data_IF_733656353731
#
_entry.id   IF_733656353731
#
_cell.length_a   1.000
_cell.length_b   1.000
_cell.length_c   1.000
_cell.angle_alpha   90.00
_cell.angle_beta   90.00
_cell.angle_gamma   90.00
#
_symmetry.space_group_name_H-M   'P 1'
#
loop_
_entity.id
_entity.type
_entity.pdbx_description
1 polymer ?
#
# COMPACT_ATOMS: atom_id res chain seq x y z
N UNK A 1 13.99 -16.18 5.19
CA UNK A 1 12.73 -16.57 6.11
C UNK A 1 11.65 -16.77 5.94
N UNK A 2 11.28 -18.04 6.29
CA UNK A 2 9.63 -18.27 6.17
C UNK A 2 9.16 -17.84 7.29
N UNK A 3 8.50 -16.69 6.79
CA UNK A 3 7.15 -16.84 8.27
C UNK A 3 6.04 -17.52 8.01
N UNK A 4 6.53 -18.32 9.06
CA UNK A 4 5.54 -19.03 9.83
C UNK A 4 4.82 -18.28 10.61
N UNK A 5 3.31 -17.79 9.25
CA UNK A 5 2.34 -17.09 9.71
C UNK A 5 1.71 -18.28 10.98
N UNK A 6 1.40 -18.61 12.16
CA UNK A 6 0.71 -19.07 12.97
C UNK A 6 -0.45 -18.81 12.54
N UNK A 7 -1.65 -19.47 13.30
CA UNK A 7 -2.66 -19.13 12.44
C UNK A 7 -3.29 -18.28 13.53
N UNK A 8 -3.16 -17.22 12.79
CA UNK A 8 -3.80 -16.05 13.57
C UNK A 8 -4.60 -15.25 13.08
N UNK A 9 -6.11 -16.09 13.15
CA UNK A 9 -6.93 -15.49 12.17
C UNK A 9 -7.41 -13.87 12.30
N UNK A 10 -6.78 -13.43 11.38
CA UNK A 10 -7.61 -12.10 10.91
C UNK A 10 -8.70 -11.96 11.05
N UNK A 11 -9.63 -10.77 11.66
CA UNK A 11 -11.00 -10.57 11.52
C UNK A 11 -11.20 -10.44 10.09
N UNK A 12 -12.55 -11.33 9.44
CA UNK A 12 -12.81 -11.36 8.15
C UNK A 12 -13.02 -9.57 7.46
N UNK A 13 -13.29 -8.74 8.39
CA UNK A 13 -13.25 -7.41 8.13
C UNK A 13 -11.93 -6.99 7.85
N UNK A 14 -10.76 -6.57 8.71
CA UNK A 14 -9.31 -6.68 8.12
C UNK A 14 -8.58 -7.11 7.04
N UNK A 15 -9.07 -8.59 7.08
CA UNK A 15 -8.57 -9.47 5.52
C UNK A 15 -9.32 -8.74 4.08
N UNK A 16 -10.46 -8.42 4.54
CA UNK A 16 -11.12 -7.71 3.12
C UNK A 16 -10.57 -6.10 2.92
N UNK A 17 -10.38 -5.74 4.55
CA UNK A 17 -9.48 -4.15 3.98
C UNK A 17 -8.23 -4.64 3.88
N UNK A 18 -7.75 -4.91 3.86
CA UNK A 18 -5.91 -5.42 3.80
C UNK A 18 -5.90 -5.56 2.03
N UNK A 19 -6.81 -7.11 1.67
CA UNK A 19 -7.15 -7.53 0.21
C UNK A 19 -7.52 -6.06 -0.72
N UNK A 20 -8.45 -5.28 -0.10
CA UNK A 20 -8.99 -3.95 -1.00
C UNK A 20 -7.76 -2.66 -1.28
N UNK A 21 -6.82 -2.71 0.10
CA UNK A 21 -5.49 -1.93 -0.16
C UNK A 21 -4.74 -2.36 -1.14
N UNK A 22 -4.09 -3.83 -1.13
CA UNK A 22 -3.52 -4.23 -1.89
C UNK A 22 -4.12 -4.08 -3.57
N UNK A 23 -5.38 -4.53 -3.61
CA UNK A 23 -6.01 -3.91 -4.95
C UNK A 23 -5.95 -2.46 -5.33
N UNK A 24 -5.85 -1.81 -4.63
CA UNK A 24 -6.08 -0.16 -4.87
C UNK A 24 -5.03 0.30 -4.83
N UNK A 25 -3.83 -0.29 -4.78
CA UNK A 25 -2.07 0.30 -5.06
C UNK A 25 -2.20 1.26 -5.92
N UNK A 26 -2.17 0.71 -6.92
CA UNK A 26 -1.97 1.95 -8.42
C UNK A 26 -2.60 3.54 -7.66
N UNK A 27 -4.18 3.10 -7.32
CA UNK A 27 -4.79 4.54 -7.23
C UNK A 27 -4.48 4.65 -5.63
N UNK A 28 -3.97 4.16 -4.82
CA UNK A 28 -3.23 4.41 -3.54
C UNK A 28 -1.77 5.31 -3.77
N UNK A 29 -0.92 4.96 -5.14
CA UNK A 29 -0.05 5.75 -5.27
C UNK A 29 -0.38 7.25 -5.97
N UNK A 30 -1.36 7.07 -6.78
CA UNK A 30 -2.39 8.23 -7.17
C UNK A 30 -2.07 9.27 -6.85
N UNK A 31 -3.38 8.88 -5.49
CA UNK A 31 -3.98 9.76 -4.47
C UNK A 31 -2.67 10.67 -3.22
N UNK A 32 -1.64 9.35 -2.96
CA UNK A 32 -0.80 9.92 -2.34
C UNK A 32 -0.03 11.22 -3.21
N UNK A 33 0.54 11.24 -4.26
CA UNK A 33 1.17 11.87 -5.27
C UNK A 33 0.37 13.45 -5.28
N UNK A 34 -0.67 13.21 -5.61
CA UNK A 34 -2.06 14.38 -5.68
C UNK A 34 -1.96 15.19 -4.39
N UNK A 35 -1.91 14.56 -3.16
CA UNK A 35 -1.97 14.99 -1.60
C UNK A 35 -0.90 15.35 -1.72
N UNK A 36 0.19 14.92 -1.64
CA UNK A 36 1.65 16.02 -1.57
C UNK A 36 1.79 17.02 -2.65
N UNK A 37 1.51 17.05 -3.95
CA UNK A 37 1.38 18.16 -4.98
C UNK A 37 -0.02 18.97 -4.71
N UNK A 38 -1.02 18.91 -3.56
CA UNK A 38 -1.65 19.54 -3.33
C UNK A 38 -1.30 20.25 -2.40
N UNK A 39 -0.23 19.81 -1.49
CA UNK A 39 0.33 20.64 0.00
C UNK A 39 1.35 21.51 -1.20
N UNK A 40 1.98 21.31 -1.98
CA UNK A 40 3.02 21.74 -2.42
C UNK A 40 3.02 22.85 -3.66
N UNK A 41 1.78 22.40 -4.00
CA UNK A 41 0.77 24.06 -4.85
C UNK A 41 0.41 24.86 -4.19
N UNK A 42 0.32 24.64 -3.06
CA UNK A 42 -0.83 25.49 -2.02
C UNK A 42 0.32 26.76 -1.97
N UNK A 43 -0.41 28.00 -2.25
CA UNK A 43 -0.08 28.98 -1.89
C UNK A 43 0.19 29.83 -0.95
N UNK A 44 1.59 29.76 -0.27
CA UNK A 44 1.51 30.57 1.24
C UNK A 44 0.59 31.56 1.13
N UNK A 45 0.38 31.23 2.95
CA UNK A 45 -0.83 32.47 3.02
C UNK A 45 0.19 33.79 3.23
N UNK A 46 -0.76 34.72 2.83
CA UNK A 46 0.45 35.65 2.61
C UNK A 46 0.02 36.18 4.59
N UNK A 47 0.52 36.03 5.67
CA UNK A 47 0.59 36.72 6.90
C UNK A 47 1.04 38.21 6.33
N UNK A 48 -0.11 39.09 6.43
CA UNK A 48 -0.04 40.42 6.76
C UNK A 48 0.19 41.00 8.05
N UNK A 49 1.97 41.01 8.04
CA UNK A 49 3.08 40.70 9.43
C UNK A 49 3.76 41.10 8.97
N UNK A 50 4.50 42.59 8.38
CA UNK A 50 6.13 43.24 8.51
C UNK A 50 6.78 42.17 8.92
N UNK A 51 7.34 41.02 8.49
CA UNK A 51 8.93 40.40 8.31
C UNK A 51 9.18 40.22 7.19
N UNK A 52 10.05 40.53 6.82
CA UNK A 52 11.22 39.66 5.37
C UNK A 52 11.80 38.30 6.04
N UNK A 53 11.02 37.75 6.64
CA UNK A 53 10.86 35.86 6.71
C UNK A 53 10.55 35.43 5.31
N UNK A 54 11.71 35.40 4.47
CA UNK A 54 11.73 34.58 3.01
C UNK A 54 11.60 32.93 3.27
N UNK A 55 11.71 32.56 4.73
CA UNK A 55 11.79 31.76 5.88
C UNK A 55 10.99 30.02 5.16
N UNK A 56 11.82 29.72 4.37
CA UNK A 56 11.69 28.19 4.32
C UNK A 56 9.76 28.28 3.79
N UNK A 57 9.38 27.99 3.11
CA UNK A 57 8.15 27.69 2.49
C UNK A 57 8.03 26.29 1.81
N UNK A 58 9.31 26.10 1.57
CA UNK A 58 9.31 24.16 2.13
C UNK A 58 9.61 23.30 2.96
N UNK A 59 10.05 23.60 3.74
CA UNK A 59 10.42 23.65 5.99
C UNK A 59 8.74 23.21 5.86
N UNK A 60 8.00 24.21 5.68
CA UNK A 60 6.59 24.09 5.97
C UNK A 60 5.62 23.42 5.58
N UNK A 61 6.05 23.05 4.24
CA UNK A 61 5.30 22.09 3.44
C UNK A 61 5.53 20.76 3.58
N UNK A 62 6.73 20.64 3.87
CA UNK A 62 7.54 19.41 4.50
C UNK A 62 7.05 18.96 5.81
N UNK A 63 6.57 19.74 6.15
CA UNK A 63 5.94 19.93 7.92
C UNK A 63 4.41 19.10 7.90
N UNK A 64 3.50 20.09 6.71
CA UNK A 64 2.96 19.58 6.68
C UNK A 64 2.44 18.40 6.15
N UNK A 65 3.23 18.03 4.98
CA UNK A 65 2.82 16.62 4.33
C UNK A 65 3.42 15.44 5.44
N UNK A 66 4.27 15.55 6.42
CA UNK A 66 4.33 14.78 7.45
C UNK A 66 3.73 14.92 9.11
N UNK A 67 2.85 15.94 8.76
CA UNK A 67 1.71 15.93 9.82
C UNK A 67 0.31 15.56 9.31
N UNK A 68 0.62 15.49 7.76
CA UNK A 68 -1.11 14.55 7.37
C UNK A 68 -1.00 13.48 7.32
N UNK A 69 -2.58 13.14 8.30
CA UNK A 69 -2.37 11.61 8.74
C UNK A 69 -2.74 10.41 7.32
N UNK A 70 -3.34 11.24 6.37
CA UNK A 70 -3.99 10.35 5.41
C UNK A 70 -2.95 9.96 4.39
N UNK A 71 -1.71 11.04 4.19
CA UNK A 71 -0.95 11.20 3.63
C UNK A 71 0.37 9.67 4.60
N UNK A 72 0.29 10.18 6.01
CA UNK A 72 1.26 9.03 6.78
C UNK A 72 1.00 7.42 6.53
N UNK A 73 -1.15 7.15 6.64
CA UNK A 73 -1.45 6.06 6.55
C UNK A 73 -1.36 5.29 4.86
N UNK A 74 -1.61 6.16 3.96
CA UNK A 74 -1.21 5.75 2.64
C UNK A 74 0.34 5.43 2.28
N UNK A 75 1.32 6.07 2.97
CA UNK A 75 2.75 5.75 3.24
C UNK A 75 2.74 4.51 3.72
N UNK A 76 2.63 4.68 4.62
CA UNK A 76 2.55 2.66 5.87
C UNK A 76 2.00 1.81 4.83
N UNK A 77 1.21 1.81 3.96
CA UNK A 77 0.28 1.29 3.26
C UNK A 77 1.21 0.59 2.32
N UNK A 78 1.75 1.65 1.80
CA UNK A 78 2.53 1.86 0.29
C UNK A 78 3.74 0.77 1.10
N UNK A 79 4.37 1.29 2.04
CA UNK A 79 5.78 0.75 2.30
C UNK A 79 5.22 -1.04 2.79
N UNK A 80 4.24 -1.15 3.28
CA UNK A 80 4.17 -2.78 3.51
C UNK A 80 3.56 -3.36 2.53
N UNK A 81 3.18 -3.03 1.09
CA UNK A 81 2.92 -3.62 -0.33
C UNK A 81 4.51 -3.94 -0.88
N UNK A 82 4.87 -2.40 -0.74
CA UNK A 82 6.57 -2.92 -1.43
C UNK A 82 7.28 -4.17 -0.78
N UNK A 83 7.45 -3.59 0.64
CA UNK A 83 8.40 -4.76 1.22
C UNK A 83 7.83 -6.42 1.31
N UNK A 84 6.56 -6.20 1.03
CA UNK A 84 5.62 -7.85 1.14
C UNK A 84 6.26 -8.66 -0.60
N UNK A 85 5.99 -7.70 -1.42
CA UNK A 85 6.42 -8.04 -2.96
C UNK A 85 7.55 -8.32 -3.59
N UNK A 86 8.81 -7.39 -2.81
CA UNK A 86 9.85 -7.73 -2.66
C UNK A 86 10.28 -9.55 -1.78
N UNK A 87 9.93 -9.58 -1.04
CA UNK A 87 9.80 -10.66 -0.11
C UNK A 87 9.54 -12.15 -0.90
N UNK A 88 8.59 -11.59 -1.30
CA UNK A 88 7.44 -13.30 -2.01
C UNK A 88 8.45 -13.25 -3.87
N UNK A 89 8.45 -14.90 -3.66
CA UNK A 89 8.61 -15.43 -4.59
C UNK A 89 8.46 -15.27 -6.10
N UNK A 90 8.52 -15.42 -7.40
CA UNK A 90 8.16 -14.73 -8.51
C UNK A 90 6.68 -15.28 -8.88
N UNK A 91 6.34 -16.64 -8.46
CA UNK A 91 5.03 -17.25 -8.60
C UNK A 91 4.15 -16.01 -7.59
N UNK A 92 4.73 -15.90 -6.32
CA UNK A 92 3.74 -15.22 -5.72
C UNK A 92 3.72 -13.94 -6.22
N UNK A 93 4.67 -13.06 -6.50
CA UNK A 93 4.61 -11.93 -7.59
C UNK A 93 3.87 -12.05 -8.59
N UNK A 94 3.79 -12.87 -9.50
CA UNK A 94 2.73 -13.02 -10.40
C UNK A 94 0.99 -12.35 -10.09
N UNK A 95 0.45 -12.87 -8.79
CA UNK A 95 -0.33 -13.03 -8.23
C UNK A 95 -0.64 -11.79 -7.79
N UNK A 96 0.94 -11.09 -7.58
CA UNK A 96 0.54 -9.67 -6.60
C UNK A 96 0.20 -8.45 -8.10
N UNK A 97 0.71 -8.57 -9.01
CA UNK A 97 0.81 -8.42 -10.58
C UNK A 97 -0.41 -8.47 -10.96
N UNK A 98 -1.18 -9.79 -10.62
CA UNK A 98 -2.50 -10.08 -11.00
C UNK A 98 -3.64 -9.19 -10.29
N UNK A 99 -3.40 -8.76 -9.28
CA UNK A 99 -4.39 -8.17 -8.27
C UNK A 99 -4.61 -6.62 -8.86
N UNK A 100 -3.70 -5.86 -9.58
CA UNK A 100 -3.57 -4.87 -9.66
C UNK A 100 -3.96 -4.64 -11.56
N UNK A 101 -3.71 -5.50 -12.32
CA UNK A 101 -3.86 -5.98 -13.73
C UNK A 101 -5.50 -6.55 -13.66
N UNK A 102 -5.98 -7.72 -12.85
CA UNK A 102 -7.42 -7.76 -13.14
C UNK A 102 -7.60 -8.62 -14.73
N UNK A 103 -6.69 -9.29 -14.84
CA UNK A 103 -6.85 -9.95 -16.06
C UNK A 103 -7.15 -11.18 -16.18
N UNK A 104 -6.81 -12.11 -15.57
CA UNK A 104 -7.17 -13.49 -15.49
C UNK A 104 -8.14 -13.47 -13.76
N UNK A 105 -8.98 -14.58 -14.34
CA UNK A 105 -9.56 -15.34 -12.70
C UNK A 105 -8.81 -16.81 -11.77
N UNK A 106 -9.26 -16.68 -10.94
CA UNK A 106 -8.25 -17.93 -9.76
C UNK A 106 -7.94 -18.92 -10.49
N UNK A 107 -8.93 -20.25 -11.69
CA UNK A 107 -8.85 -20.58 -12.51
C UNK A 107 -7.89 -20.49 -13.50
N UNK A 108 -8.09 -19.33 -14.27
CA UNK A 108 -7.07 -18.88 -15.07
C UNK A 108 -5.73 -18.74 -14.83
N UNK A 109 -5.20 -17.95 -13.77
CA UNK A 109 -4.59 -17.91 -12.99
C UNK A 109 -3.71 -19.41 -12.49
N UNK A 110 -4.00 -19.99 -12.22
CA UNK A 110 -3.79 -21.64 -11.63
C UNK A 110 -3.29 -22.48 -13.31
N UNK A 111 -4.43 -22.30 -14.02
CA UNK A 111 -3.79 -22.96 -15.56
C UNK A 111 -2.66 -22.27 -16.27
N UNK A 112 -2.23 -20.69 -16.10
CA UNK A 112 -0.77 -20.05 -16.51
C UNK A 112 0.03 -20.46 -15.63
N UNK A 113 0.10 -20.71 -14.48
CA UNK A 113 0.85 -20.90 -13.61
C UNK A 113 1.64 -22.31 -13.49
N UNK A 114 0.21 -23.44 -14.24
CA UNK A 114 0.65 -25.04 -13.94
C UNK A 114 0.31 -25.40 -12.37
N UNK A 115 -0.08 -24.68 -11.35
CA UNK A 115 -0.75 -25.15 -10.66
C UNK A 115 -2.15 -25.48 -10.08
N UNK A 116 -2.82 -25.76 -9.19
CA UNK A 116 -3.89 -25.85 -8.61
C UNK A 116 -4.81 -24.61 -8.18
N UNK A 117 -5.91 -24.80 -8.44
CA UNK A 117 -6.74 -23.54 -7.59
C UNK A 117 -6.48 -22.85 -6.68
N UNK A 118 -6.35 -24.26 -5.41
CA UNK A 118 -6.25 -24.02 -3.63
C UNK A 118 -4.79 -23.28 -3.56
N UNK A 119 -4.15 -23.91 -4.72
CA UNK A 119 -2.53 -23.05 -4.69
C UNK A 119 -2.36 -21.88 -4.85
N UNK A 120 -3.20 -21.33 -5.39
CA UNK A 120 -3.48 -19.74 -5.77
C UNK A 120 -4.40 -19.14 -4.50
N UNK A 121 -4.95 -19.69 -4.14
CA UNK A 121 -5.91 -19.64 -3.55
C UNK A 121 -5.46 -19.28 -1.80
N UNK A 122 -4.30 -20.46 -1.59
CA UNK A 122 -3.57 -20.22 -0.36
C UNK A 122 -2.48 -19.68 -0.47
N UNK A 123 -2.19 -19.05 -1.84
CA UNK A 123 -0.88 -18.11 -1.65
C UNK A 123 -1.76 -16.65 -1.78
N UNK A 124 -2.97 -16.47 -2.39
CA UNK A 124 -3.44 -14.93 -1.87
C UNK A 124 -3.75 -14.85 -0.46
N UNK A 125 -4.39 -15.51 0.03
CA UNK A 125 -3.97 -15.45 1.74
C UNK A 125 -3.01 -15.24 2.03
N UNK A 126 -2.03 -15.94 1.85
CA UNK A 126 -0.53 -15.60 2.28
C UNK A 126 0.26 -14.44 1.93
N UNK A 127 -0.36 -13.43 1.31
CA UNK A 127 0.11 -12.37 0.96
C UNK A 127 -0.66 -11.13 1.35
N UNK A 128 -2.19 -11.41 1.76
CA UNK A 128 -2.78 -10.54 2.39
C UNK A 128 -2.46 -11.31 4.22
N UNK A 129 -1.79 -11.95 4.58
CA UNK A 129 -1.66 -11.90 6.11
C UNK A 129 0.03 -11.20 6.11
N UNK A 130 1.10 -11.60 4.89
CA UNK A 130 2.23 -10.89 5.30
C UNK A 130 1.68 -9.03 5.08
N UNK A 131 0.87 -9.20 4.36
CA UNK A 131 0.62 -7.38 4.21
C UNK A 131 0.40 -6.95 5.26
N UNK A 132 -0.58 -7.68 6.17
CA UNK A 132 -1.00 -7.72 7.31
C UNK A 132 -0.29 -7.55 8.42
N UNK A 133 1.07 -8.77 8.51
CA UNK A 133 1.61 -8.46 9.40
C UNK A 133 2.42 -7.29 9.44
N UNK A 134 3.21 -6.85 8.28
CA UNK A 134 4.05 -5.68 8.28
C UNK A 134 2.96 -4.47 8.50
N UNK A 135 1.47 -4.36 8.48
CA UNK A 135 1.35 -3.22 9.17
C UNK A 135 0.63 -3.50 10.54
N UNK A 136 0.90 -4.60 11.09
CA UNK A 136 0.83 -4.64 12.92
C UNK A 136 -0.26 -4.92 13.24
N UNK A 137 -1.36 -5.81 12.46
CA UNK A 137 -2.88 -6.27 12.45
C UNK A 137 -2.91 -7.24 13.10
N UNK A 138 -1.29 -8.15 13.13
CA UNK A 138 -1.30 -9.65 13.76
C UNK A 138 -1.11 -9.92 15.30
#
# INVERSE_FOLDING_TARGET
MAVCIKKHRLSKNTFKYVEQEIRQYKNNLKELSRLKNDIILETPEKQEGRSNSVGNSTASKAVKISMDRKIIELEKIQKAIEKTYHRLCHDKQSIMEEYWQSRYTTAGLAYKLGVDERTIRRWKQYIVYSVAAELNYL
#
